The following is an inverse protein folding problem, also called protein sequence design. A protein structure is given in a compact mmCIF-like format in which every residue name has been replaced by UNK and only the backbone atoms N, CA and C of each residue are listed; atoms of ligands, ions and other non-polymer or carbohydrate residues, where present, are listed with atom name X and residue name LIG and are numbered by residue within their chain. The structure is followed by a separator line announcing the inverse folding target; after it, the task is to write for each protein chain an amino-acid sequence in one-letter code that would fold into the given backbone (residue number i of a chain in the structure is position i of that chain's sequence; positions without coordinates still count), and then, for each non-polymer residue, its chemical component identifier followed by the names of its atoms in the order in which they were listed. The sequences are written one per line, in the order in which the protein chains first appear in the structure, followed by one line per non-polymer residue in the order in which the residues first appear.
data_IF_713068791525
#
_entry.id   IF_713068791525
#
_cell.length_a   1.000
_cell.length_b   1.000
_cell.length_c   1.000
_cell.angle_alpha   90.00
_cell.angle_beta   90.00
_cell.angle_gamma   90.00
#
_symmetry.space_group_name_H-M   'P 1'
#
loop_
_entity.id
_entity.type
_entity.pdbx_description
1 polymer ?
#
# COMPACT_ATOMS: atom_id res chain seq x y z
N UNK A 1 6.27 -14.08 16.63
CA UNK A 1 8.33 -13.90 16.35
C UNK A 1 8.51 -13.30 15.48
N UNK A 2 7.74 -14.29 14.25
CA UNK A 2 8.44 -14.15 12.81
C UNK A 2 7.77 -12.99 12.24
N UNK A 3 6.46 -12.81 12.23
CA UNK A 3 5.60 -11.89 11.73
C UNK A 3 6.06 -10.69 12.27
N UNK A 4 6.26 -10.56 13.43
CA UNK A 4 6.30 -9.39 14.28
C UNK A 4 7.79 -8.55 13.90
N UNK A 5 8.75 -9.65 13.05
CA UNK A 5 9.99 -9.36 12.94
C UNK A 5 10.10 -8.46 11.73
N UNK A 6 9.33 -9.75 10.54
CA UNK A 6 8.86 -9.10 9.49
C UNK A 6 8.39 -7.35 9.09
N UNK A 7 7.47 -7.65 10.31
CA UNK A 7 6.51 -5.65 10.15
C UNK A 7 7.55 -4.81 10.73
N UNK A 8 8.97 -5.22 11.42
CA UNK A 8 9.89 -4.53 11.76
C UNK A 8 10.25 -4.04 10.82
N UNK A 9 11.06 -5.04 9.75
CA UNK A 9 11.61 -4.68 8.22
C UNK A 9 10.66 -3.93 7.39
N UNK A 10 9.53 -4.72 7.59
CA UNK A 10 8.90 -3.54 6.40
C UNK A 10 8.36 -1.98 6.92
N UNK A 11 8.75 -1.71 8.20
CA UNK A 11 8.43 -0.49 8.85
C UNK A 11 9.61 0.29 8.39
N UNK A 12 10.54 -0.57 8.79
CA UNK A 12 11.88 0.39 8.22
C UNK A 12 12.21 0.38 6.90
N UNK A 13 11.56 -0.35 6.27
CA UNK A 13 11.51 -0.19 4.23
C UNK A 13 10.84 1.36 4.35
N UNK A 14 9.51 0.88 4.77
CA UNK A 14 8.51 2.26 4.81
C UNK A 14 8.89 3.53 4.79
N UNK A 15 9.66 3.72 6.49
CA UNK A 15 10.48 4.80 6.69
C UNK A 15 11.16 5.80 5.30
N UNK A 16 11.99 4.63 4.82
CA UNK A 16 13.01 5.29 4.05
C UNK A 16 12.52 5.72 2.68
N UNK A 17 12.37 6.17 2.04
CA UNK A 17 12.10 6.18 0.48
C UNK A 17 12.92 5.67 -0.61
N UNK A 18 12.94 4.20 0.03
CA UNK A 18 13.88 2.96 -0.38
C UNK A 18 12.27 2.27 -1.81
N UNK A 19 13.17 1.81 -2.68
CA UNK A 19 12.46 1.62 -4.27
C UNK A 19 11.09 0.26 -3.33
N UNK A 20 10.07 0.12 -4.01
CA UNK A 20 9.11 -0.45 -3.68
C UNK A 20 9.42 -2.27 -4.37
N UNK A 21 10.64 -2.44 -4.80
CA UNK A 21 10.95 -3.91 -4.58
C UNK A 21 11.36 -4.07 -3.61
N UNK A 22 11.96 -3.86 -2.89
CA UNK A 22 12.18 -4.54 -1.39
C UNK A 22 10.85 -4.49 -0.75
N UNK A 23 9.99 -3.94 -0.70
CA UNK A 23 8.83 -4.97 -0.06
C UNK A 23 8.25 -5.71 -0.65
N UNK A 24 8.27 -6.12 -1.78
CA UNK A 24 7.28 -7.16 -2.81
C UNK A 24 7.95 -8.80 -2.26
N UNK A 25 8.79 -9.23 -2.22
CA UNK A 25 9.50 -10.25 -1.09
C UNK A 25 8.62 -10.61 0.47
N UNK A 26 8.96 -9.46 0.76
CA UNK A 26 8.38 -9.44 2.43
C UNK A 26 6.56 -9.74 2.15
N UNK A 27 5.97 -9.20 1.42
CA UNK A 27 4.47 -9.04 1.25
C UNK A 27 4.38 -10.77 1.22
N UNK A 28 5.10 -11.80 0.28
CA UNK A 28 4.58 -12.85 0.46
C UNK A 28 4.69 -13.66 1.40
N UNK A 29 5.76 -13.39 2.11
CA UNK A 29 5.89 -13.96 3.55
C UNK A 29 5.40 -13.64 4.58
N UNK A 30 4.77 -11.91 4.67
CA UNK A 30 3.25 -11.87 5.46
C UNK A 30 2.24 -12.30 5.03
N UNK A 31 1.74 -12.45 3.92
CA UNK A 31 0.71 -13.08 3.84
C UNK A 31 0.20 -14.61 4.43
N UNK A 32 1.52 -15.24 3.99
CA UNK A 32 1.36 -16.76 4.11
C UNK A 32 1.69 -17.14 5.68
N UNK A 33 2.45 -16.16 6.64
CA UNK A 33 2.41 -15.75 8.05
C UNK A 33 0.80 -15.35 8.26
N UNK A 34 0.62 -14.83 8.35
CA UNK A 34 -1.23 -13.98 8.65
C UNK A 34 -1.85 -15.43 8.39
N UNK A 35 -1.77 -16.09 7.09
CA UNK A 35 -2.97 -16.86 7.11
C UNK A 35 -2.50 -18.25 7.87
N UNK A 36 -1.23 -18.43 8.47
CA UNK A 36 -0.99 -19.45 9.22
C UNK A 36 -1.68 -18.83 10.98
N UNK A 37 -1.24 -17.52 11.67
CA UNK A 37 -1.96 -16.75 12.40
C UNK A 37 -3.23 -17.44 12.38
N UNK A 38 -3.79 -16.68 11.66
CA UNK A 38 -5.77 -17.17 11.32
C UNK A 38 -6.15 -18.49 11.49
N UNK A 39 -5.21 -19.47 10.78
CA UNK A 39 -5.65 -20.41 11.10
C UNK A 39 -5.26 -20.94 12.89
N UNK A 40 -4.18 -20.84 13.40
CA UNK A 40 -3.67 -21.02 14.95
C UNK A 40 -5.08 -20.57 15.62
N UNK A 41 -5.60 -19.08 15.42
CA UNK A 41 -6.66 -18.51 16.00
C UNK A 41 -7.57 -18.97 16.08
N UNK A 42 -8.23 -19.61 14.91
CA UNK A 42 -9.66 -20.45 14.61
C UNK A 42 -9.26 -21.76 15.57
N UNK A 43 -8.11 -22.65 15.76
CA UNK A 43 -8.17 -23.54 16.35
C UNK A 43 -8.10 -23.22 18.14
N UNK A 44 -7.60 -22.19 18.22
CA UNK A 44 -7.48 -22.22 19.34
C UNK A 44 -8.97 -21.41 20.12
N UNK A 45 -9.75 -20.82 19.19
CA UNK A 45 -10.98 -20.61 19.95
C UNK A 45 -12.28 -21.46 19.71
N UNK A 46 -11.78 -22.59 19.12
CA UNK A 46 -12.58 -23.87 19.01
C UNK A 46 -12.04 -24.85 20.29
N UNK A 47 -11.21 -24.90 20.44
CA UNK A 47 -10.65 -26.00 21.33
C UNK A 47 -11.04 -25.57 22.83
N UNK A 48 -11.51 -24.22 23.24
CA UNK A 48 -11.87 -23.97 24.62
C UNK A 48 -11.18 -24.03 25.97
N UNK A 49 -9.82 -24.35 25.78
CA UNK A 49 -8.74 -24.42 26.52
C UNK A 49 -7.92 -23.68 27.22
N UNK A 50 -8.63 -22.69 26.51
CA UNK A 50 -7.80 -21.31 27.13
C UNK A 50 -8.05 -20.60 28.77
N UNK A 51 -9.20 -21.55 29.37
CA UNK A 51 -9.41 -21.36 30.54
C UNK A 51 -8.43 -22.28 31.52
N UNK A 52 -7.60 -22.84 31.42
CA UNK A 52 -6.52 -23.58 32.20
C UNK A 52 -5.29 -23.50 31.77
N UNK A 53 -4.70 -22.16 31.51
CA UNK A 53 -3.72 -21.83 30.89
C UNK A 53 -2.72 -20.97 31.98
N UNK A 54 -1.69 -21.54 32.44
CA UNK A 54 -0.91 -20.97 33.33
C UNK A 54 -0.38 -19.14 32.78
N UNK A 55 -0.87 -18.52 34.40
CA UNK A 55 -1.36 -17.13 34.63
C UNK A 55 0.29 -16.75 34.11
N UNK A 56 1.40 -17.22 34.17
CA UNK A 56 2.88 -16.86 33.78
C UNK A 56 2.55 -16.84 32.11
N UNK A 57 2.13 -17.93 31.47
CA UNK A 57 2.17 -17.81 30.07
C UNK A 57 1.17 -16.94 29.33
N UNK A 58 -0.15 -16.38 29.90
CA UNK A 58 -1.02 -15.71 29.51
C UNK A 58 -0.70 -14.20 29.94
N UNK A 59 0.14 -13.90 30.48
CA UNK A 59 0.55 -12.30 30.81
C UNK A 59 1.53 -12.14 29.99
N UNK A 60 2.62 -13.53 29.24
CA UNK A 60 3.44 -12.60 28.39
C UNK A 60 2.69 -13.18 26.68
N UNK A 61 1.82 -14.13 26.55
CA UNK A 61 0.68 -14.04 25.39
C UNK A 61 0.72 -12.69 25.30
N UNK A 62 -0.43 -11.82 26.28
CA UNK A 62 -1.22 -10.38 26.49
C UNK A 62 0.12 -9.45 25.82
N UNK A 63 1.23 -9.99 26.65
CA UNK A 63 2.44 -8.49 26.13
C UNK A 63 2.89 -9.09 24.47
N UNK A 64 2.78 -9.99 24.47
CA UNK A 64 3.45 -10.30 22.90
C UNK A 64 2.22 -9.70 21.80
N UNK A 65 0.92 -9.70 22.33
CA UNK A 65 -0.51 -9.03 21.51
C UNK A 65 -0.27 -7.97 21.36
N UNK A 66 -0.17 -7.47 22.71
CA UNK A 66 -0.16 -5.87 22.77
C UNK A 66 1.19 -5.63 21.88
N UNK A 67 2.15 -5.59 21.82
CA UNK A 67 3.85 -5.06 20.90
C UNK A 67 3.14 -5.36 19.56
N UNK A 68 2.78 -6.53 19.26
CA UNK A 68 2.07 -6.94 18.13
C UNK A 68 1.27 -6.04 17.18
N UNK A 69 0.40 -5.27 17.70
CA UNK A 69 -0.54 -4.76 17.70
C UNK A 69 -0.47 -2.81 17.60
N UNK A 70 1.24 -2.66 18.55
CA UNK A 70 1.08 -1.47 18.26
C UNK A 70 2.25 -1.52 16.72
N UNK A 71 2.65 -2.55 16.38
CA UNK A 71 3.53 -2.60 15.46
C UNK A 71 2.52 -2.84 13.96
N UNK A 72 1.94 -3.25 13.96
CA UNK A 72 0.47 -3.47 12.74
C UNK A 72 -0.10 -1.69 12.36
N UNK A 73 -0.27 -0.99 13.82
CA UNK A 73 -1.05 0.37 13.72
C UNK A 73 0.15 1.48 12.90
N UNK A 74 1.63 0.87 13.56
CA UNK A 74 2.67 1.46 12.69
C UNK A 74 2.59 1.27 10.94
N UNK A 75 2.83 -0.07 10.67
CA UNK A 75 2.61 -0.77 10.13
C UNK A 75 1.59 0.07 8.73
N UNK A 76 0.52 -0.06 9.19
CA UNK A 76 -1.16 0.45 8.55
C UNK A 76 -0.78 2.29 8.68
N UNK A 77 -0.24 2.77 9.06
CA UNK A 77 -0.27 4.43 9.12
C UNK A 77 0.90 4.54 7.98
N UNK A 78 1.85 4.05 8.20
CA UNK A 78 3.07 3.76 7.19
C UNK A 78 2.69 3.27 5.54
N UNK A 79 1.90 2.66 5.65
CA UNK A 79 1.53 1.73 4.16
C UNK A 79 0.20 3.17 3.50
N UNK A 80 -0.45 3.62 4.16
CA UNK A 80 -1.16 4.80 3.76
C UNK A 80 -0.76 6.00 3.62
N UNK A 81 0.17 6.46 4.54
CA UNK A 81 1.48 7.40 3.96
C UNK A 81 1.78 7.40 2.27
N UNK A 82 1.90 6.31 2.18
CA UNK A 82 2.86 5.58 0.87
C UNK A 82 1.81 5.76 -0.26
N UNK A 83 0.51 5.13 0.00
CA UNK A 83 -0.48 5.15 -0.54
C UNK A 83 -1.19 6.69 -1.11
N UNK A 84 -1.27 7.35 -0.54
CA UNK A 84 -1.66 8.76 -0.37
C UNK A 84 -0.27 10.02 -1.44
N UNK A 85 0.62 9.69 -0.53
CA UNK A 85 1.84 10.19 -1.08
C UNK A 85 2.15 9.75 -3.09
N UNK A 86 1.54 8.55 -3.62
CA UNK A 86 1.79 8.37 -4.64
C UNK A 86 0.41 8.67 -5.67
N UNK A 87 -1.11 8.36 -5.15
CA UNK A 87 -2.22 8.91 -5.58
C UNK A 87 -1.76 10.42 -5.80
N UNK A 88 -1.13 11.40 -4.31
CA UNK A 88 -0.60 12.99 -5.13
C UNK A 88 -0.09 12.95 -6.31
N UNK A 89 1.29 12.46 -6.52
CA UNK A 89 2.30 12.43 -7.76
C UNK A 89 1.24 11.76 -8.73
N UNK A 90 0.48 10.65 -8.68
CA UNK A 90 -0.18 10.49 -10.11
C UNK A 90 -1.27 11.38 -10.29
N UNK A 91 -1.56 12.11 -9.47
CA UNK A 91 -2.44 13.32 -9.99
C UNK A 91 -2.19 14.55 -10.77
N UNK A 92 -0.46 14.90 -10.53
CA UNK A 92 0.34 15.85 -10.50
C UNK A 92 0.78 15.44 -12.24
N UNK A 93 1.27 13.86 -12.42
CA UNK A 93 1.58 13.94 -13.21
C UNK A 93 0.68 13.88 -14.85
N UNK A 94 -1.13 13.23 -13.98
CA UNK A 94 -2.10 13.38 -14.61
C UNK A 94 -2.44 14.29 -15.49
N UNK A 95 -2.72 15.40 -14.58
CA UNK A 95 -2.32 16.97 -14.49
C UNK A 95 -1.74 17.79 -15.63
N UNK A 96 -0.42 17.41 -15.30
CA UNK A 96 0.41 18.09 -16.27
C UNK A 96 1.02 17.24 -17.21
N UNK A 97 0.29 16.26 -18.01
CA UNK A 97 0.07 15.90 -19.11
C UNK A 97 -1.09 15.95 -19.93
N UNK A 98 -2.28 16.52 -18.93
CA UNK A 98 -3.36 17.30 -20.10
C UNK A 98 -3.06 18.49 -20.29
N UNK A 99 -2.46 19.11 -19.62
CA UNK A 99 -2.04 20.55 -19.84
C UNK A 99 -0.72 20.51 -20.74
N UNK A 100 0.08 19.82 -21.55
CA UNK A 100 0.73 19.24 -22.07
C UNK A 100 0.11 19.20 -23.71
N UNK A 101 -0.83 18.03 -23.28
CA UNK A 101 -1.73 17.82 -24.65
C UNK A 101 -2.66 18.93 -25.20
N UNK A 102 -3.16 20.19 -24.39
CA UNK A 102 -3.76 21.22 -24.73
C UNK A 102 -3.03 22.69 -25.10
N UNK A 103 -2.13 22.52 -24.71
CA UNK A 103 -0.67 23.37 -24.99
C UNK A 103 -0.04 23.09 -26.11
N UNK A 104 0.18 21.92 -26.51
CA UNK A 104 0.79 21.38 -28.20
C UNK A 104 -0.79 21.35 -29.02
N UNK A 105 -1.86 21.06 -29.13
CA UNK A 105 -3.10 20.93 -29.57
C UNK A 105 -3.41 22.30 -30.03
N UNK A 106 -2.93 23.85 -29.87
CA UNK A 106 -3.00 25.10 -30.18
C UNK A 106 -2.63 25.33 -31.37
N UNK A 107 -1.14 24.88 -31.66
CA UNK A 107 -0.67 24.74 -32.82
C UNK A 107 -0.96 24.34 -34.17
N UNK A 108 -1.63 24.51 -35.06
CA UNK A 108 -2.00 23.81 -35.98
C UNK A 108 -0.65 23.98 -37.36
N UNK A 109 -0.05 23.50 -38.48
CA UNK A 109 0.68 23.40 -39.59
C UNK A 109 1.08 24.86 -39.75
N UNK A 110 0.01 25.74 -39.54
CA UNK A 110 -0.25 26.75 -40.46
C UNK A 110 -0.21 27.95 -39.85
N UNK A 111 0.31 27.93 -38.70
CA UNK A 111 -0.12 29.14 -37.67
C UNK A 111 -1.09 29.73 -36.93
N UNK A 112 -2.52 29.52 -37.44
CA UNK A 112 -3.86 29.69 -37.13
C UNK A 112 -3.96 29.02 -35.46
N UNK A 113 -4.31 29.99 -34.85
CA UNK A 113 -5.38 29.51 -33.59
C UNK A 113 -6.31 29.00 -34.12
N UNK A 114 -6.63 27.54 -34.11
CA UNK A 114 -7.71 27.14 -34.80
C UNK A 114 -8.66 27.29 -33.64
N UNK A 115 -9.35 28.23 -32.97
CA UNK A 115 -10.50 28.48 -31.92
C UNK A 115 -11.60 27.32 -32.69
N UNK A 116 -11.73 26.50 -32.14
CA UNK A 116 -12.44 25.27 -32.69
C UNK A 116 -13.52 24.76 -31.40
N UNK A 117 -14.55 25.44 -31.67
CA UNK A 117 -16.50 24.67 -30.29
C UNK A 117 -16.46 23.98 -30.76
N UNK A 118 -15.16 22.79 -31.20
CA UNK A 118 -16.03 21.34 -31.11
C UNK A 118 -15.98 20.57 -29.85
N UNK A 119 -16.58 20.01 -29.34
CA UNK A 119 -16.58 19.25 -28.23
C UNK A 119 -16.40 17.78 -28.84
N UNK A 120 -14.71 17.79 -29.15
CA UNK A 120 -14.23 16.72 -29.64
C UNK A 120 -13.96 15.96 -28.65
N UNK A 121 -14.61 14.80 -28.36
CA UNK A 121 -14.08 13.58 -27.49
C UNK A 121 -12.62 14.07 -26.97
N UNK A 122 -12.88 14.14 -25.74
CA UNK A 122 -11.47 13.60 -25.08
C UNK A 122 -10.92 12.33 -25.43
N UNK A 123 -9.73 11.85 -25.85
CA UNK A 123 -9.12 10.95 -25.64
C UNK A 123 -8.82 10.61 -24.05
N UNK A 124 -9.58 9.68 -23.11
CA UNK A 124 -9.10 9.44 -22.12
C UNK A 124 -7.65 8.82 -22.24
N UNK A 125 -6.92 10.11 -21.52
CA UNK A 125 -5.21 9.18 -21.70
C UNK A 125 -5.04 8.39 -20.50
N UNK A 126 -5.16 6.86 -21.05
CA UNK A 126 -4.25 5.83 -20.62
C UNK A 126 -3.63 5.63 -19.94
N UNK A 127 -3.12 6.07 -18.80
CA UNK A 127 -1.81 5.84 -18.31
C UNK A 127 -1.86 4.47 -17.72
N UNK A 128 -1.27 4.01 -18.88
CA UNK A 128 -1.07 1.98 -18.24
C UNK A 128 -0.12 2.30 -17.13
N UNK A 129 -0.88 1.95 -15.90
CA UNK A 129 -0.59 1.19 -14.61
C UNK A 129 -0.02 -0.13 -14.91
N UNK A 130 1.42 -0.21 -15.47
CA UNK A 130 1.67 -1.31 -15.10
C UNK A 130 1.46 -1.98 -13.78
N UNK A 131 0.65 -2.91 -13.40
CA UNK A 131 0.39 -3.79 -12.30
C UNK A 131 1.18 -4.46 -12.16
N UNK A 132 2.59 -4.60 -12.45
CA UNK A 132 4.28 -5.06 -11.75
C UNK A 132 4.16 -4.58 -10.31
N UNK A 133 3.32 -5.01 -9.47
CA UNK A 133 3.40 -4.98 -8.03
C UNK A 133 4.13 -6.08 -7.66
#
# INVERSE_FOLDING_TARGET
KRLSKLLKQENAILATNQRANRIKPLQREKTALSFAYEQLLQTIGNDGDLKNIDPGLANRLRDTVNSFGLLLEENATRLKAKIDAGEHLFRIISESAIDHQDKTAGYGSSGATVSNKRQAYRPAVSVGLNQEL
#
